data_IF_490605561696
#
_entry.id   IF_490605561696
#
_cell.length_a   1.000
_cell.length_b   1.000
_cell.length_c   1.000
_cell.angle_alpha   90.00
_cell.angle_beta   90.00
_cell.angle_gamma   90.00
#
_symmetry.space_group_name_H-M   'P 1'
#
loop_
_entity.id
_entity.type
_entity.pdbx_description
1 polymer ?
#
# COMPACT_ATOMS: atom_id res chain seq x y z
N UNK A 1 22.42 5.92 -25.05
CA UNK A 1 21.89 6.78 -24.26
C UNK A 1 20.09 6.87 -24.68
N UNK A 2 19.34 6.69 -25.35
CA UNK A 2 18.49 6.87 -25.57
C UNK A 2 17.46 6.10 -24.62
N UNK A 3 17.83 5.35 -24.00
CA UNK A 3 16.52 4.96 -23.01
C UNK A 3 17.56 4.09 -22.03
N UNK A 4 17.02 4.22 -20.61
CA UNK A 4 17.65 3.73 -19.14
C UNK A 4 17.90 2.10 -19.23
N UNK A 5 18.75 1.68 -18.59
CA UNK A 5 18.91 0.58 -18.70
C UNK A 5 18.04 -0.38 -17.92
N UNK A 6 17.25 -0.11 -16.95
CA UNK A 6 16.25 -0.92 -16.73
C UNK A 6 14.94 -0.28 -17.60
N UNK A 7 15.07 -0.07 -18.77
CA UNK A 7 14.04 -0.05 -19.46
C UNK A 7 12.80 -1.34 -19.93
N UNK A 8 13.65 -2.67 -20.03
CA UNK A 8 12.75 -3.94 -20.07
C UNK A 8 12.23 -4.21 -18.18
N UNK A 9 10.89 -3.85 -17.90
CA UNK A 9 10.71 -4.44 -17.36
C UNK A 9 9.98 -6.01 -16.98
N UNK A 10 10.26 -6.57 -17.89
CA UNK A 10 10.20 -8.35 -17.84
C UNK A 10 11.41 -8.86 -17.47
N UNK A 11 12.22 -7.86 -18.17
CA UNK A 11 14.19 -8.50 -17.77
C UNK A 11 14.29 -8.02 -16.65
N UNK A 12 13.84 -7.63 -15.71
CA UNK A 12 13.85 -6.96 -14.19
C UNK A 12 15.68 -6.53 -13.77
N UNK A 13 15.83 -6.73 -12.57
CA UNK A 13 17.40 -6.28 -12.01
C UNK A 13 18.36 -6.90 -13.03
N UNK A 14 18.62 -8.54 -13.17
CA UNK A 14 19.13 -9.01 -13.83
C UNK A 14 19.61 -8.52 -15.41
N UNK A 15 18.91 -8.34 -15.84
CA UNK A 15 18.89 -8.22 -17.28
C UNK A 15 19.63 -6.20 -17.49
N UNK A 16 18.87 -5.48 -16.48
CA UNK A 16 19.27 -4.13 -16.41
C UNK A 16 20.93 -4.03 -15.79
N UNK A 17 21.37 -4.90 -14.89
CA UNK A 17 22.70 -5.31 -14.40
C UNK A 17 23.88 -5.75 -15.68
N UNK A 18 23.07 -6.75 -16.37
CA UNK A 18 24.51 -7.00 -17.43
C UNK A 18 24.03 -5.95 -18.92
N UNK A 19 23.13 -5.20 -19.05
CA UNK A 19 23.08 -4.41 -20.12
C UNK A 19 24.30 -3.11 -19.19
N UNK A 20 23.71 -2.46 -18.07
CA UNK A 20 24.82 -1.99 -17.32
C UNK A 20 26.35 -2.32 -17.33
N UNK A 21 26.22 -3.67 -17.55
CA UNK A 21 28.14 -4.19 -17.39
C UNK A 21 28.15 -4.08 -18.93
N UNK A 22 27.70 -4.59 -20.01
CA UNK A 22 28.05 -3.96 -21.11
C UNK A 22 28.10 -2.93 -21.61
N UNK A 23 26.86 -1.53 -21.13
CA UNK A 23 27.18 -0.43 -21.59
C UNK A 23 28.54 0.74 -20.97
N UNK A 24 28.96 -0.39 -19.72
CA UNK A 24 30.20 0.45 -18.97
C UNK A 24 29.25 1.86 -18.10
N UNK A 25 27.79 1.62 -18.10
CA UNK A 25 27.50 2.39 -16.65
C UNK A 25 27.00 1.61 -15.45
N UNK A 26 27.15 2.73 -14.40
CA UNK A 26 26.51 2.33 -13.15
C UNK A 26 25.40 1.39 -13.16
N UNK A 27 25.13 0.45 -12.76
CA UNK A 27 23.54 0.09 -12.27
C UNK A 27 23.12 0.78 -11.35
N UNK A 28 21.88 1.76 -11.42
CA UNK A 28 20.78 2.17 -11.18
C UNK A 28 19.34 1.59 -10.90
N UNK A 29 19.03 0.23 -11.27
CA UNK A 29 18.28 -0.47 -11.34
C UNK A 29 17.93 -0.33 -9.55
N UNK A 30 18.21 -0.26 -8.33
CA UNK A 30 18.20 -0.89 -7.38
C UNK A 30 17.43 0.04 -6.37
N UNK A 31 15.97 -0.43 -6.98
CA UNK A 31 14.95 -0.39 -6.83
C UNK A 31 13.88 -1.67 -6.41
N UNK A 32 12.75 -1.55 -5.35
CA UNK A 32 11.55 -2.68 -5.26
C UNK A 32 11.05 -2.77 -6.42
N UNK A 33 11.00 -3.90 -7.10
CA UNK A 33 9.93 -4.59 -8.16
C UNK A 33 8.92 -3.78 -8.00
N UNK A 34 8.66 -3.25 -9.13
CA UNK A 34 6.90 -2.92 -9.04
C UNK A 34 5.93 -3.87 -9.35
N UNK A 35 4.55 -4.22 -9.28
CA UNK A 35 3.41 -4.71 -9.27
C UNK A 35 2.45 -3.97 -9.81
N UNK A 36 1.78 -4.65 -10.50
CA UNK A 36 0.37 -4.05 -10.83
C UNK A 36 -0.56 -4.07 -9.34
N UNK A 37 -0.92 -3.22 -9.22
CA UNK A 37 -2.05 -3.21 -7.64
C UNK A 37 -3.28 -2.65 -8.50
N UNK A 38 -4.54 -3.34 -7.97
CA UNK A 38 -5.68 -3.21 -8.43
C UNK A 38 -5.85 -1.60 -6.93
N UNK A 39 -6.47 -0.64 -7.45
CA UNK A 39 -6.89 0.24 -6.73
C UNK A 39 -8.50 0.87 -6.77
N UNK A 40 -8.73 -0.54 -6.10
CA UNK A 40 -9.83 -0.40 -5.82
C UNK A 40 -10.58 -1.72 -5.44
N UNK A 41 -11.63 -1.34 -3.47
CA UNK A 41 -11.82 -2.25 -3.13
C UNK A 41 -13.56 -2.20 -3.22
N UNK A 42 -14.27 -1.67 -4.27
CA UNK A 42 -15.50 -2.17 -3.92
C UNK A 42 -15.92 -3.21 -4.86
N UNK A 43 -15.76 -3.99 -3.84
CA UNK A 43 -16.79 -5.63 -4.24
C UNK A 43 -18.30 -5.48 -3.88
N UNK A 44 -18.93 -6.39 -4.60
CA UNK A 44 -20.04 -6.37 -5.00
C UNK A 44 -20.98 -5.67 -3.80
N UNK A 45 -20.91 -6.21 -2.33
CA UNK A 45 -21.51 -5.92 -1.31
C UNK A 45 -21.16 -4.61 -0.73
N UNK A 46 -19.38 -4.13 -1.40
CA UNK A 46 -19.18 -2.83 -1.02
C UNK A 46 -19.62 -1.92 -1.73
N UNK A 47 -19.77 -1.77 -3.30
CA UNK A 47 -20.16 -1.17 -4.04
C UNK A 47 -21.65 -1.46 -4.46
N UNK A 48 -22.46 -0.37 -4.64
CA UNK A 48 -23.36 -0.12 -5.37
C UNK A 48 -23.55 -0.99 -6.70
N UNK A 49 -24.88 -1.07 -7.21
CA UNK A 49 -24.69 -1.75 -8.36
C UNK A 49 -25.79 -0.91 -9.33
N UNK A 50 -25.59 0.00 -10.44
CA UNK A 50 -26.88 0.58 -10.72
C UNK A 50 -27.83 -0.06 -11.34
N UNK A 51 -27.40 -1.22 -11.96
CA UNK A 51 -28.33 -2.48 -13.02
C UNK A 51 -27.43 -3.79 -13.13
N UNK A 52 -28.46 -4.61 -13.44
CA UNK A 52 -27.29 -5.73 -13.84
C UNK A 52 -27.06 -5.48 -15.17
N UNK A 53 -26.01 -5.78 -15.89
CA UNK A 53 -25.03 -6.12 -17.27
C UNK A 53 -25.29 -7.37 -18.15
N UNK A 54 -25.76 -7.40 -18.86
CA UNK A 54 -26.23 -8.57 -19.60
C UNK A 54 -25.23 -8.12 -20.76
N UNK A 55 -24.52 -6.99 -21.16
CA UNK A 55 -23.75 -7.17 -22.46
C UNK A 55 -22.28 -7.75 -22.45
N UNK A 56 -21.03 -7.79 -23.91
CA UNK A 56 -20.05 -8.13 -23.77
C UNK A 56 -19.29 -8.15 -22.54
N UNK A 57 -18.86 -8.88 -21.93
CA UNK A 57 -17.76 -9.37 -21.06
C UNK A 57 -16.44 -8.69 -21.35
N UNK A 58 -16.55 -7.54 -21.19
CA UNK A 58 -15.38 -6.23 -21.86
C UNK A 58 -15.80 -5.01 -20.90
N UNK A 59 -14.83 -4.59 -20.27
CA UNK A 59 -14.77 -2.91 -19.05
C UNK A 59 -15.09 -1.99 -20.97
N UNK A 60 -14.23 -2.51 -21.37
CA UNK A 60 -14.64 -0.65 -22.19
C UNK A 60 -16.05 -0.82 -23.12
N UNK A 61 -16.72 -1.65 -23.09
CA UNK A 61 -17.89 -1.76 -23.51
C UNK A 61 -18.54 -2.13 -22.74
N UNK A 62 -18.40 -2.30 -21.60
CA UNK A 62 -19.46 -1.86 -20.33
C UNK A 62 -19.96 -0.19 -20.34
N UNK A 63 -18.94 0.31 -20.30
CA UNK A 63 -18.69 1.57 -19.97
C UNK A 63 -19.24 2.97 -20.86
N UNK A 64 -19.08 2.17 -21.86
CA UNK A 64 -20.15 3.14 -22.78
C UNK A 64 -21.66 2.74 -22.86
N UNK A 65 -21.97 1.81 -21.71
CA UNK A 65 -23.49 1.77 -21.01
C UNK A 65 -23.57 2.03 -20.02
N UNK A 66 -23.90 4.04 -19.96
CA UNK A 66 -23.74 4.72 -18.54
C UNK A 66 -22.73 4.46 -17.64
N UNK A 67 -21.86 4.38 -18.00
CA UNK A 67 -20.27 4.86 -17.67
C UNK A 67 -19.93 2.95 -16.88
N UNK A 68 -20.59 2.22 -16.84
CA UNK A 68 -20.13 0.83 -16.28
C UNK A 68 -21.98 0.82 -15.47
N UNK A 69 -21.82 -0.20 -15.08
CA UNK A 69 -23.01 -0.91 -13.89
C UNK A 69 -23.04 -0.60 -12.41
N UNK A 70 -21.77 0.12 -12.09
CA UNK A 70 -21.42 0.18 -10.79
C UNK A 70 -21.55 1.88 -10.24
N UNK A 71 -22.21 1.62 -9.23
CA UNK A 71 -22.62 3.04 -8.82
C UNK A 71 -21.75 3.97 -9.08
N UNK A 72 -20.25 3.61 -8.08
CA UNK A 72 -19.18 4.26 -8.05
C UNK A 72 -18.26 3.77 -9.82
N UNK A 73 -18.29 5.68 -10.33
CA UNK A 73 -17.71 5.72 -11.44
C UNK A 73 -16.52 5.60 -11.91
N UNK A 74 -15.70 5.47 -10.85
CA UNK A 74 -14.15 4.91 -10.71
C UNK A 74 -14.20 3.23 -10.27
N UNK A 75 -15.04 2.54 -10.39
CA UNK A 75 -14.94 1.23 -9.49
C UNK A 75 -14.49 0.15 -10.51
N UNK A 76 -13.97 -0.76 -10.18
CA UNK A 76 -13.62 -2.21 -11.16
C UNK A 76 -14.71 -3.14 -11.86
N UNK A 77 -15.13 -2.71 -13.00
CA UNK A 77 -16.00 -3.39 -13.28
C UNK A 77 -16.40 -4.86 -13.04
N UNK A 78 -15.12 -5.18 -13.41
CA UNK A 78 -15.14 -7.19 -13.04
C UNK A 78 -15.24 -7.80 -13.76
N UNK A 79 -15.00 -6.69 -15.57
CA UNK A 79 -15.30 -7.79 -16.91
C UNK A 79 -14.06 -8.39 -17.52
N UNK A 80 -13.22 -7.98 -16.81
CA UNK A 80 -11.79 -9.30 -17.45
C UNK A 80 -10.76 -8.04 -18.36
N UNK A 81 -11.42 -7.17 -19.32
CA UNK A 81 -10.24 -6.79 -19.85
C UNK A 81 -8.79 -6.84 -19.52
N UNK A 82 -8.84 -6.11 -18.23
CA UNK A 82 -6.84 -6.60 -17.77
C UNK A 82 -6.24 -8.20 -17.90
N UNK A 83 -7.51 -8.95 -17.85
CA UNK A 83 -7.14 -10.55 -17.43
C UNK A 83 -6.56 -10.82 -18.88
N UNK A 84 -7.23 -10.33 -20.08
CA UNK A 84 -7.46 -10.44 -21.49
C UNK A 84 -5.97 -10.18 -22.18
N UNK A 85 -5.66 -8.41 -21.34
CA UNK A 85 -4.70 -7.90 -21.49
C UNK A 85 -3.19 -8.48 -20.96
N UNK A 86 -3.38 -9.47 -20.08
CA UNK A 86 -1.44 -9.78 -19.35
C UNK A 86 -1.67 -11.23 -20.04
N UNK A 87 0.04 -11.06 -20.48
CA UNK A 87 0.12 -12.03 -21.03
C UNK A 87 1.03 -12.98 -20.69
N UNK A 88 1.03 -12.83 -19.17
CA UNK A 88 1.65 -13.58 -17.59
C UNK A 88 0.79 -14.04 -16.56
N UNK A 89 -0.28 -14.52 -17.29
CA UNK A 89 -1.57 -14.84 -16.25
C UNK A 89 -1.54 -15.00 -15.00
N UNK A 90 -1.07 -13.15 -14.79
CA UNK A 90 -0.54 -12.63 -13.29
C UNK A 90 -2.55 -12.30 -12.62
N UNK A 91 -3.65 -11.94 -13.45
CA UNK A 91 -4.76 -11.39 -12.88
C UNK A 91 -5.63 -11.90 -13.73
N UNK A 92 -6.71 -12.20 -12.50
CA UNK A 92 -7.59 -12.68 -12.74
C UNK A 92 -8.78 -12.26 -12.07
N UNK A 93 -10.33 -12.16 -12.34
CA UNK A 93 -11.11 -11.79 -11.89
C UNK A 93 -11.98 -12.73 -10.57
N UNK A 94 -11.81 -12.18 -9.23
CA UNK A 94 -11.89 -13.18 -8.18
C UNK A 94 -13.64 -13.47 -8.17
N UNK A 95 -14.19 -14.76 -7.88
CA UNK A 95 -15.19 -15.21 -8.10
C UNK A 95 -16.05 -14.36 -7.06
N UNK A 96 -15.60 -14.14 -5.94
CA UNK A 96 -16.89 -13.52 -4.85
C UNK A 96 -16.43 -12.37 -5.13
N UNK A 97 -15.36 -11.48 -4.97
CA UNK A 97 -15.58 -9.61 -4.97
C UNK A 97 -15.69 -8.97 -6.42
N UNK A 98 -16.11 -9.95 -7.60
CA UNK A 98 -16.11 -9.65 -8.47
C UNK A 98 -15.10 -8.43 -9.13
N UNK A 99 -14.10 -8.17 -8.29
CA UNK A 99 -12.89 -7.47 -9.12
C UNK A 99 -11.70 -7.77 -9.64
N UNK A 100 -10.91 -7.67 -10.38
CA UNK A 100 -9.40 -8.05 -10.49
C UNK A 100 -8.20 -7.94 -9.02
N UNK A 101 -7.67 -9.33 -9.05
CA UNK A 101 -6.45 -9.39 -8.13
C UNK A 101 -5.68 -9.92 -8.97
N UNK A 102 -4.29 -9.29 -8.37
CA UNK A 102 -3.03 -9.30 -9.39
C UNK A 102 -2.52 -10.43 -8.40
N UNK A 103 -2.02 -11.04 -8.94
CA UNK A 103 -0.73 -12.52 -8.53
C UNK A 103 0.59 -11.54 -8.79
N UNK A 104 1.44 -11.24 -7.36
CA UNK A 104 2.17 -10.24 -7.46
C UNK A 104 3.78 -11.35 -7.96
N UNK A 105 3.68 -12.51 -7.94
CA UNK A 105 4.69 -13.25 -8.23
C UNK A 105 4.79 -13.69 -9.93
N UNK A 106 3.56 -13.65 -10.15
CA UNK A 106 3.63 -13.90 -11.72
C UNK A 106 3.92 -12.93 -12.69
N UNK A 107 3.34 -11.24 -11.95
CA UNK A 107 3.07 -10.14 -12.65
C UNK A 107 4.96 -9.41 -12.80
N UNK A 108 5.13 -8.88 -14.19
CA UNK A 108 6.21 -9.02 -14.96
C UNK A 108 5.95 -7.08 -15.02
N UNK A 109 5.60 -6.64 -14.12
CA UNK A 109 5.40 -5.03 -14.31
C UNK A 109 5.48 -3.99 -15.57
N UNK A 110 4.81 -4.98 -16.76
CA UNK A 110 4.77 -4.52 -17.77
C UNK A 110 3.62 -3.52 -18.43
N UNK A 111 2.88 -2.92 -17.51
CA UNK A 111 1.94 -2.14 -17.85
C UNK A 111 0.43 -2.42 -18.46
N UNK A 112 0.86 -3.49 -19.28
CA UNK A 112 -0.59 -4.13 -20.57
C UNK A 112 -1.85 -3.74 -19.41
N UNK A 113 -2.00 -4.22 -18.49
CA UNK A 113 -3.26 -4.12 -17.50
C UNK A 113 -3.76 -2.91 -17.05
N UNK A 114 -2.41 -1.78 -16.91
CA UNK A 114 -3.10 -0.38 -16.86
C UNK A 114 -3.24 0.63 -17.79
N UNK A 115 -2.82 0.06 -19.17
CA UNK A 115 -3.00 0.80 -20.05
C UNK A 115 -4.48 0.16 -21.18
N UNK A 116 -5.08 -0.89 -20.52
CA UNK A 116 -6.16 -1.76 -20.78
C UNK A 116 -6.96 -1.49 -20.19
N UNK A 117 -6.93 -0.64 -18.97
CA UNK A 117 -8.27 -0.78 -17.94
C UNK A 117 -9.06 0.97 -18.13
N UNK A 118 -10.03 1.00 -18.42
CA UNK A 118 -11.03 1.89 -19.19
C UNK A 118 -11.19 2.83 -17.77
N UNK A 119 -11.38 2.13 -16.71
CA UNK A 119 -11.71 2.92 -15.44
C UNK A 119 -10.14 3.14 -14.31
N UNK A 120 -9.09 2.59 -15.44
CA UNK A 120 -7.69 3.51 -14.92
C UNK A 120 -7.56 2.82 -13.38
N UNK A 121 -8.06 1.62 -12.56
CA UNK A 121 -8.29 1.05 -11.46
C UNK A 121 -6.85 0.03 -11.27
N UNK A 122 -5.77 -0.18 -12.20
CA UNK A 122 -4.95 -0.45 -12.16
C UNK A 122 -3.55 0.90 -11.97
N UNK A 123 -2.45 0.71 -11.65
CA UNK A 123 -1.12 1.35 -11.45
C UNK A 123 0.08 0.38 -10.84
N UNK A 124 1.41 0.59 -11.64
CA UNK A 124 2.36 0.19 -11.21
C UNK A 124 2.91 0.39 -10.02
N UNK A 125 2.79 -0.12 -9.12
CA UNK A 125 3.31 0.33 -7.21
C UNK A 125 4.40 -0.61 -7.17
N UNK A 126 5.43 -0.29 -5.96
CA UNK A 126 6.68 -0.97 -5.49
C UNK A 126 5.93 -2.23 -4.71
N UNK A 127 5.78 -3.32 -5.13
CA UNK A 127 5.08 -4.45 -4.32
C UNK A 127 5.44 -4.47 -2.39
N UNK A 128 6.74 -3.77 -2.48
CA UNK A 128 6.77 -3.64 -0.56
C UNK A 128 6.16 -2.39 -0.52
N UNK A 129 5.36 -1.57 -0.89
CA UNK A 129 4.67 -0.71 -0.04
C UNK A 129 3.62 -1.02 1.16
N UNK A 130 3.90 -0.63 2.32
CA UNK A 130 3.69 -1.34 3.48
C UNK A 130 2.09 -0.27 3.14
N UNK A 131 1.97 0.94 3.45
CA UNK A 131 0.68 1.63 3.29
C UNK A 131 0.34 2.25 1.67
N UNK A 132 -1.09 2.21 1.53
CA UNK A 132 -1.43 2.10 0.07
C UNK A 132 -2.54 2.58 -0.07
N UNK A 133 -3.44 4.06 -0.79
CA UNK A 133 -4.63 4.19 -0.51
C UNK A 133 -5.30 3.18 -2.11
N UNK A 134 -5.88 2.19 -1.64
CA UNK A 134 -7.11 1.59 -2.62
C UNK A 134 -8.41 2.12 -3.35
N UNK A 135 -8.27 3.40 -3.09
CA UNK A 135 -9.46 3.95 -4.08
C UNK A 135 -9.07 5.10 -4.98
N UNK A 136 -9.51 5.47 -5.82
CA UNK A 136 -9.72 6.64 -7.24
C UNK A 136 -10.98 7.30 -6.98
N UNK A 137 -11.95 7.01 -6.18
CA UNK A 137 -13.04 8.22 -6.10
C UNK A 137 -12.66 9.64 -5.97
N UNK A 138 -12.19 10.29 -6.84
CA UNK A 138 -12.05 11.62 -6.73
C UNK A 138 -13.31 12.47 -6.46
N UNK A 139 -14.22 12.36 -5.84
CA UNK A 139 -15.27 12.78 -5.64
C UNK A 139 -16.04 13.35 -4.61
N UNK A 140 -16.81 13.98 -3.87
CA UNK A 140 -17.30 14.46 -2.80
C UNK A 140 -17.30 13.72 -1.77
N UNK A 141 -16.97 13.56 -0.70
CA UNK A 141 -17.36 11.99 0.50
C UNK A 141 -18.81 11.61 0.62
N UNK A 142 -19.44 12.72 0.26
CA UNK A 142 -20.95 12.09 0.53
C UNK A 142 -21.95 11.73 -0.88
N UNK A 143 -20.71 11.77 -1.92
CA UNK A 143 -21.11 10.96 -3.24
C UNK A 143 -20.40 9.50 -2.84
N UNK A 144 -19.24 9.88 -2.53
CA UNK A 144 -18.59 8.16 -2.28
C UNK A 144 -19.13 7.44 -1.52
N UNK A 145 -19.43 8.01 -0.02
CA UNK A 145 -20.43 6.98 0.92
C UNK A 145 -21.63 6.20 0.90
N UNK A 146 -22.23 7.60 -0.14
CA UNK A 146 -23.56 6.91 -0.50
C UNK A 146 -23.66 5.68 -1.75
N UNK A 147 -22.61 5.84 -2.51
CA UNK A 147 -22.09 4.93 -3.72
C UNK A 147 -21.22 3.48 -3.45
N UNK A 148 -20.70 3.81 -2.12
CA UNK A 148 -19.43 2.75 -1.52
C UNK A 148 -19.01 2.69 -0.10
N UNK A 149 -19.24 1.62 0.31
CA UNK A 149 -18.66 1.89 1.84
C UNK A 149 -17.28 1.64 2.14
N UNK A 150 -16.39 1.46 1.41
CA UNK A 150 -15.10 1.20 1.65
C UNK A 150 -14.51 2.47 1.04
N UNK A 151 -15.30 3.11 0.19
CA UNK A 151 -14.13 4.31 -0.43
C UNK A 151 -13.83 5.49 0.41
N UNK A 152 -12.81 6.23 -0.05
CA UNK A 152 -12.44 7.34 0.63
C UNK A 152 -13.47 8.47 0.59
N UNK A 153 -13.49 8.74 1.63
CA UNK A 153 -14.63 10.28 1.88
C UNK A 153 -14.09 11.25 1.76
N UNK A 154 -12.21 11.65 1.37
CA UNK A 154 -12.02 13.23 1.48
C UNK A 154 -11.60 13.87 2.85
N UNK A 155 -12.29 12.95 4.05
CA UNK A 155 -11.98 13.15 5.82
C UNK A 155 -11.21 13.66 6.02
N UNK A 156 -9.95 13.82 5.76
CA UNK A 156 -8.31 14.00 5.89
C UNK A 156 -8.11 13.19 6.70
N UNK A 157 -8.68 12.56 7.82
CA UNK A 157 -8.35 12.02 9.43
C UNK A 157 -6.49 11.89 9.32
N UNK A 158 -6.71 11.09 8.05
CA UNK A 158 -5.37 10.38 7.46
C UNK A 158 -3.96 11.61 7.41
N UNK A 159 -4.57 12.34 6.75
CA UNK A 159 -3.21 13.27 6.81
C UNK A 159 -3.27 14.16 8.34
N UNK A 160 -4.14 14.92 9.27
CA UNK A 160 -3.95 15.00 10.36
C UNK A 160 -3.53 13.87 11.62
N UNK A 161 -3.97 12.76 11.18
CA UNK A 161 -2.97 11.11 11.96
C UNK A 161 -1.37 11.83 11.92
N UNK A 162 -0.67 12.18 10.37
CA UNK A 162 0.29 11.90 10.04
C UNK A 162 1.26 12.87 10.61
N UNK A 163 2.35 12.46 11.64
CA UNK A 163 3.38 13.30 12.11
C UNK A 163 4.58 13.39 11.71
N UNK A 164 4.56 13.30 10.32
CA UNK A 164 5.86 13.43 8.76
C UNK A 164 5.68 14.07 8.20
N UNK A 165 4.02 14.94 8.21
CA UNK A 165 3.60 15.75 6.62
C UNK A 165 4.02 15.33 5.46
N UNK A 166 3.62 13.42 5.66
CA UNK A 166 3.64 12.82 4.26
C UNK A 166 2.84 13.11 3.66
N UNK A 167 1.54 13.80 3.76
CA UNK A 167 0.51 13.53 3.47
C UNK A 167 -0.47 14.42 2.51
N UNK A 168 -0.89 15.03 1.48
CA UNK A 168 -1.63 15.86 0.77
C UNK A 168 -2.95 15.26 0.75
N UNK A 169 -3.95 16.13 0.50
CA UNK A 169 -5.33 16.24 -0.13
C UNK A 169 -5.31 16.47 -1.65
N UNK A 170 -5.37 15.70 -3.07
CA UNK A 170 -5.52 16.19 -3.94
C UNK A 170 -6.76 15.50 -4.71
N UNK A 171 -7.71 16.70 -5.14
CA UNK A 171 -8.88 16.15 -5.33
C UNK A 171 -9.83 15.26 -4.61
N UNK A 172 -10.07 15.29 -3.35
CA UNK A 172 -10.76 14.81 -2.54
C UNK A 172 -9.92 13.27 -2.21
N UNK A 173 -8.65 13.29 -2.50
CA UNK A 173 -7.69 11.56 -2.30
C UNK A 173 -6.59 12.54 -1.62
N UNK A 174 -6.20 11.82 -0.62
CA UNK A 174 -5.00 11.67 -0.13
C UNK A 174 -3.65 11.14 -1.21
N UNK A 175 -2.76 11.99 -1.35
CA UNK A 175 -1.08 11.98 -1.92
C UNK A 175 -0.44 11.58 -1.03
N UNK A 176 0.21 10.14 -0.58
CA UNK A 176 1.44 10.05 0.66
C UNK A 176 2.55 10.26 -0.31
N UNK A 177 3.82 11.29 0.00
CA UNK A 177 4.78 11.35 -0.22
C UNK A 177 5.68 10.63 0.05
N UNK A 178 6.10 9.62 -0.56
CA UNK A 178 6.70 8.19 -0.37
C UNK A 178 8.46 8.56 0.65
N UNK A 179 8.90 9.72 -0.02
CA UNK A 179 10.08 9.96 0.97
C UNK A 179 10.12 10.63 2.25
N UNK A 180 9.33 11.61 2.48
CA UNK A 180 8.46 11.73 3.92
C UNK A 180 7.54 10.84 4.63
N UNK A 181 7.41 9.56 3.62
CA UNK A 181 6.65 8.92 4.95
C UNK A 181 7.45 7.42 5.52
N UNK A 182 7.20 7.28 6.44
CA UNK A 182 8.03 6.47 7.46
C UNK A 182 7.71 4.99 7.50
N UNK A 183 6.21 4.91 6.83
CA UNK A 183 5.49 3.66 7.10
C UNK A 183 4.88 2.98 7.98
N UNK A 184 4.89 4.51 9.30
CA UNK A 184 4.13 3.84 10.48
C UNK A 184 2.35 3.99 10.46
N UNK A 185 1.77 3.65 9.61
CA UNK A 185 0.52 3.14 9.46
C UNK A 185 -0.53 3.58 10.06
N UNK A 186 -0.45 5.08 10.88
CA UNK A 186 -0.68 5.64 11.37
C UNK A 186 -2.15 6.24 10.41
N UNK A 187 -2.01 6.32 9.28
CA UNK A 187 -2.97 6.74 8.23
C UNK A 187 -4.26 5.94 8.14
N UNK A 188 -3.47 4.36 8.05
CA UNK A 188 -4.52 3.37 7.75
C UNK A 188 -5.19 3.21 8.73
N UNK A 189 -4.63 3.24 10.36
CA UNK A 189 -5.04 2.69 11.56
C UNK A 189 -6.63 3.83 11.61
N UNK A 190 -6.39 5.22 11.19
CA UNK A 190 -7.15 6.32 11.73
C UNK A 190 -8.19 6.28 10.33
N UNK A 191 -8.44 5.72 9.24
CA UNK A 191 -9.10 5.45 8.14
C UNK A 191 -10.24 5.02 8.22
N UNK A 192 -11.86 5.72 8.24
CA UNK A 192 -12.73 5.53 9.40
C UNK A 192 -13.22 4.28 8.28
N UNK A 193 -12.76 4.44 6.71
CA UNK A 193 -13.64 3.72 5.80
C UNK A 193 -13.01 2.24 5.05
N UNK A 194 -11.41 2.43 6.23
CA UNK A 194 -10.69 1.78 5.40
C UNK A 194 -10.13 1.65 4.07
N UNK A 195 -10.24 2.56 3.22
CA UNK A 195 -9.49 3.03 2.25
C UNK A 195 -8.01 2.67 1.54
N UNK A 196 -7.79 3.56 2.90
CA UNK A 196 -5.59 3.03 3.15
C UNK A 196 -5.78 1.89 3.76
N UNK A 197 -5.07 1.02 3.19
CA UNK A 197 -4.47 -0.67 3.84
C UNK A 197 -3.14 -0.44 4.10
N UNK A 198 -2.80 -0.80 5.00
CA UNK A 198 -1.69 -0.63 5.96
C UNK A 198 -1.25 -2.72 5.86
N UNK A 199 -0.08 -2.61 5.81
CA UNK A 199 0.40 -4.35 6.32
C UNK A 199 0.68 -4.22 7.39
N UNK A 200 -0.23 -4.62 8.41
CA UNK A 200 0.20 -4.49 10.27
C UNK A 200 0.92 -5.94 10.10
N UNK A 201 0.74 -6.75 8.98
CA UNK A 201 1.39 -8.32 9.79
C UNK A 201 2.46 -7.93 10.05
N UNK A 202 3.42 -7.54 8.75
CA UNK A 202 4.51 -7.34 8.67
C UNK A 202 5.16 -5.78 9.57
N UNK A 203 4.31 -5.03 10.13
CA UNK A 203 4.67 -3.97 10.87
C UNK A 203 5.86 -3.60 11.77
N UNK A 204 6.78 -3.44 11.47
CA UNK A 204 8.07 -3.30 11.99
C UNK A 204 7.74 -2.31 13.91
N UNK A 205 8.65 -2.89 14.90
CA UNK A 205 8.60 -1.95 15.68
C UNK A 205 9.92 -1.79 16.00
N UNK A 206 10.65 -0.90 16.73
CA UNK A 206 11.93 -0.86 17.50
C UNK A 206 12.21 -1.88 18.76
N UNK A 207 13.36 -2.22 18.39
CA UNK A 207 13.85 -3.31 19.54
C UNK A 207 15.36 -2.53 20.07
N UNK A 208 15.32 -2.18 21.46
CA UNK A 208 16.96 -1.85 21.91
C UNK A 208 17.77 -2.95 22.55
N UNK A 209 18.85 -2.99 22.21
CA UNK A 209 20.10 -3.62 22.86
C UNK A 209 20.40 -3.33 24.14
N UNK A 210 20.05 -3.94 25.19
CA UNK A 210 20.66 -3.72 26.56
C UNK A 210 22.23 -3.29 26.45
N UNK A 211 22.85 -3.94 26.30
CA UNK A 211 24.15 -3.69 26.30
C UNK A 211 24.94 -2.88 25.37
N UNK A 212 24.39 -2.48 24.48
CA UNK A 212 24.63 -1.28 23.70
C UNK A 212 23.63 0.13 24.18
N UNK A 213 23.10 0.01 24.81
CA UNK A 213 22.22 1.02 25.40
C UNK A 213 23.23 2.13 26.68
N UNK A 214 23.30 3.40 26.45
CA UNK A 214 24.35 3.71 27.24
C UNK A 214 22.98 4.83 27.50
N UNK A 215 22.01 4.64 27.61
CA UNK A 215 20.90 5.37 28.65
C UNK A 215 21.07 6.88 28.35
N UNK A 216 21.05 7.20 27.07
CA UNK A 216 21.40 8.78 26.38
C UNK A 216 20.04 9.30 26.45
N UNK A 217 18.86 9.13 26.85
CA UNK A 217 17.52 9.66 25.99
C UNK A 217 17.21 10.32 24.89
N UNK A 218 18.40 10.13 23.64
CA UNK A 218 17.95 10.64 22.53
C UNK A 218 16.68 9.93 22.18
N UNK A 219 16.81 8.88 21.61
CA UNK A 219 15.60 7.81 21.70
C UNK A 219 14.08 8.54 22.10
N UNK A 220 14.27 8.51 23.24
CA UNK A 220 12.65 9.04 23.95
C UNK A 220 12.20 10.34 23.68
N UNK A 221 13.29 10.99 23.47
CA UNK A 221 12.98 12.83 22.94
C UNK A 221 12.63 12.78 21.43
N UNK A 222 13.49 11.75 20.83
CA UNK A 222 13.19 11.83 18.93
C UNK A 222 11.64 10.92 19.01
N UNK A 223 10.90 10.47 19.83
CA UNK A 223 9.77 9.39 19.81
C UNK A 223 8.74 10.48 19.56
N UNK A 224 8.36 10.87 18.27
CA UNK A 224 6.49 11.43 18.17
C UNK A 224 5.84 10.55 18.87
N UNK A 225 5.77 9.06 18.96
CA UNK A 225 4.54 8.57 19.33
C UNK A 225 4.96 8.11 21.33
N UNK A 226 5.77 8.92 21.98
CA UNK A 226 6.09 8.27 22.90
C UNK A 226 5.97 7.22 23.53
N UNK A 227 7.04 6.39 22.53
CA UNK A 227 7.06 4.94 23.10
C UNK A 227 8.38 4.42 23.42
N UNK A 228 9.00 4.97 23.57
CA UNK A 228 9.92 4.25 24.20
C UNK A 228 10.08 5.39 25.81
N UNK A 229 9.83 4.42 27.10
CA UNK A 229 10.96 4.62 28.21
C UNK A 229 11.84 4.69 28.85
N UNK A 230 12.14 5.24 30.11
CA UNK A 230 13.21 5.10 30.42
C UNK A 230 14.31 6.30 30.74
N UNK A 231 14.57 6.34 31.81
CA UNK A 231 15.73 7.47 32.16
C UNK A 231 17.32 7.59 31.98
N UNK A 232 17.99 9.01 32.28
CA UNK A 232 19.27 8.98 31.79
C UNK A 232 19.75 8.15 33.02
N UNK A 233 21.02 7.39 31.89
CA UNK A 233 22.04 6.48 32.35
C UNK A 233 21.08 5.16 32.42
N UNK A 234 20.39 5.03 32.13
CA UNK A 234 19.38 3.83 32.65
C UNK A 234 19.28 3.16 30.88
N UNK A 235 18.67 1.78 30.83
CA UNK A 235 18.27 1.02 29.42
C UNK A 235 16.73 2.00 28.93
N UNK A 236 16.93 2.03 28.54
CA UNK A 236 15.34 2.49 27.16
C UNK A 236 14.46 1.38 26.90
N UNK A 237 13.28 1.32 27.18
CA UNK A 237 12.16 0.40 26.72
C UNK A 237 11.22 0.51 25.51
N UNK A 238 10.59 -0.28 25.13
CA UNK A 238 9.83 0.06 23.76
C UNK A 238 8.45 -0.36 24.08
N UNK A 239 7.44 0.16 24.38
CA UNK A 239 6.37 -0.11 24.58
C UNK A 239 5.43 -0.22 23.37
N UNK A 240 3.95 -0.83 23.52
CA UNK A 240 3.13 -0.77 22.51
C UNK A 240 2.74 -0.18 21.54
N UNK A 241 3.07 1.00 21.80
CA UNK A 241 2.28 2.87 21.31
C UNK A 241 3.40 2.58 20.01
N UNK A 242 4.36 1.80 20.13
CA UNK A 242 5.60 1.78 18.37
C UNK A 242 5.27 1.40 17.55
N UNK A 243 5.13 2.46 16.29
CA UNK A 243 4.49 2.61 15.42
C UNK A 243 5.48 1.98 13.96
N UNK A 244 7.26 1.65 14.37
CA UNK A 244 7.84 1.32 13.42
C UNK A 244 8.64 2.75 12.78
N UNK A 245 8.42 3.34 12.87
CA UNK A 245 8.62 4.83 12.18
C UNK A 245 9.94 4.59 11.86
N UNK A 246 10.92 4.16 12.91
CA UNK A 246 12.67 4.21 12.26
C UNK A 246 13.26 5.38 13.02
N UNK A 247 12.67 6.57 13.61
CA UNK A 247 13.38 7.75 13.66
C UNK A 247 14.10 7.80 15.24
N UNK A 248 14.18 7.02 15.85
CA UNK A 248 14.82 6.21 17.08
C UNK A 248 16.35 5.82 16.78
N UNK A 249 16.02 4.95 15.39
CA UNK A 249 17.28 3.95 15.18
C UNK A 249 18.32 5.17 14.14
N UNK A 250 17.61 6.21 13.45
CA UNK A 250 18.18 6.99 12.49
C UNK A 250 19.28 7.87 13.76
N UNK A 251 18.81 8.10 14.98
CA UNK A 251 19.04 8.83 15.88
C UNK A 251 20.23 8.49 16.85
N UNK A 252 20.40 7.04 17.34
CA UNK A 252 20.59 6.69 18.04
C UNK A 252 22.50 6.67 18.10
N UNK A 253 23.22 6.92 18.86
CA UNK A 253 24.61 7.16 18.29
C UNK A 253 25.31 5.91 18.47
N UNK A 254 24.87 4.79 19.47
CA UNK A 254 25.47 3.60 19.53
C UNK A 254 24.98 2.25 18.69
N UNK A 255 23.87 3.36 17.37
CA UNK A 255 22.82 1.87 17.27
C UNK A 255 23.07 0.50 17.62
N UNK A 256 22.26 0.98 19.05
CA UNK A 256 21.45 0.09 19.67
C UNK A 256 20.21 -0.29 19.41
N UNK A 257 19.61 0.60 18.34
CA UNK A 257 18.56 0.17 17.91
C UNK A 257 17.97 -0.06 17.15
N UNK A 258 17.13 -1.57 16.99
CA UNK A 258 16.76 -2.12 15.14
C UNK A 258 15.45 -2.15 15.12
N UNK A 259 14.89 -1.99 13.95
CA UNK A 259 13.57 -2.73 13.71
C UNK A 259 13.50 -4.05 13.34
N UNK A 260 12.96 -4.79 14.57
CA UNK A 260 11.70 -5.87 13.91
C UNK A 260 10.73 -6.19 13.62
N UNK A 261 10.20 -7.16 12.66
CA UNK A 261 8.69 -7.76 12.80
C UNK A 261 8.25 -7.60 13.73
N UNK A 262 6.78 -6.96 14.35
CA UNK A 262 6.22 -7.46 15.28
C UNK A 262 5.51 -8.86 15.45
N UNK A 263 6.25 -9.40 16.15
CA UNK A 263 5.64 -11.34 16.40
C UNK A 263 4.53 -10.96 17.01
N UNK A 264 3.35 -11.06 16.11
CA UNK A 264 1.71 -11.40 17.03
C UNK A 264 2.31 -12.76 17.75
N UNK A 265 2.23 -12.23 19.20
CA UNK A 265 1.52 -13.60 19.72
C UNK A 265 0.45 -13.89 19.71
N UNK A 266 0.03 -14.76 18.60
CA UNK A 266 -1.58 -15.61 18.63
C UNK A 266 -1.78 -16.24 20.26
N UNK A 267 -2.61 -15.23 20.71
CA UNK A 267 -2.53 -16.27 22.00
C UNK A 267 -3.17 -17.52 21.52
N UNK A 268 -2.49 -18.10 22.77
CA UNK A 268 -2.94 -19.85 22.63
C UNK A 268 -3.94 -20.17 23.77
N UNK A 269 -4.81 -19.24 24.11
CA UNK A 269 -6.09 -19.00 24.83
C UNK A 269 -7.72 -18.93 24.17
N UNK A 270 -7.49 -19.36 23.06
CA UNK A 270 -8.61 -19.90 21.89
C UNK A 270 -9.01 -21.22 22.28
N UNK A 271 -8.76 -21.87 23.45
CA UNK A 271 -9.37 -23.09 23.84
C UNK A 271 -10.38 -22.84 25.08
N UNK A 272 -11.73 -22.44 24.78
CA UNK A 272 -12.12 -23.10 25.73
C UNK A 272 -13.72 -22.93 25.86
N UNK A 273 -14.55 -23.46 25.59
CA UNK A 273 -15.86 -22.90 25.15
C UNK A 273 -16.99 -23.88 24.29
N UNK A 274 -16.45 -25.26 24.75
CA UNK A 274 -17.99 -26.05 24.37
C UNK A 274 -18.70 -26.22 25.27
N UNK A 275 -20.00 -25.52 25.37
CA UNK A 275 -21.07 -26.43 25.90
C UNK A 275 -22.10 -25.81 25.33
#
# INVERSE_FOLDING_TARGET
GKAPINACPVGGADVARQVAEIMGVEDTSSGPRNVATVVCQGTLDRCKTKFPYHGIQDCVAATLVNDGNRACKYACLGLGTCVRACKFDAIHIDEYSKIAKVDPEKCQSCGACVKACPKEVLSLQPETLPVRLLCRAAEEGFLVSDNCKIGCIGCELCRDACKFDAITIQNHLPVIDREKCTSCMMCAETCPTGAICGDFDNRKIAAIDRDLCIGCTICKRTCRFEAISGELKQVHEVNEACTGCGECVKKCPKKAITLSVRKHVRDANAKVGTT
#
